data_IF_665327411887
#
_entry.id   IF_665327411887
#
_cell.length_a   1.000
_cell.length_b   1.000
_cell.length_c   1.000
_cell.angle_alpha   90.00
_cell.angle_beta   90.00
_cell.angle_gamma   90.00
#
_symmetry.space_group_name_H-M   'P 1'
#
loop_
_entity.id
_entity.type
_entity.pdbx_description
1 polymer ?
#
# COMPACT_ATOMS: atom_id res chain seq x y z
N UNK A 1 0.29 -47.06 4.01
CA UNK A 1 0.96 -46.45 2.98
C UNK A 1 -0.22 -44.71 2.48
N UNK A 2 0.62 -43.99 3.42
CA UNK A 2 0.28 -42.90 3.92
C UNK A 2 0.90 -41.53 3.61
N UNK A 3 1.39 -41.22 2.67
CA UNK A 3 2.43 -39.56 3.00
C UNK A 3 2.43 -39.16 1.30
N UNK A 4 1.36 -39.26 0.93
CA UNK A 4 0.97 -38.73 -0.20
C UNK A 4 0.69 -37.30 -0.26
N UNK A 5 -0.30 -36.83 0.53
CA UNK A 5 -1.48 -35.91 0.83
C UNK A 5 0.15 -34.22 1.30
N UNK A 6 0.76 -34.70 2.16
CA UNK A 6 1.59 -33.46 2.54
C UNK A 6 2.05 -33.18 1.32
N UNK A 7 2.65 -34.16 0.77
CA UNK A 7 3.78 -33.50 -0.11
C UNK A 7 3.12 -32.94 -1.83
N UNK A 8 1.88 -34.00 -1.56
CA UNK A 8 0.90 -32.71 -2.77
C UNK A 8 0.36 -31.67 -2.12
N UNK A 9 -0.11 -31.54 -1.14
CA UNK A 9 -0.22 -30.14 -0.81
C UNK A 9 0.76 -29.15 -0.74
N UNK A 10 2.13 -29.59 -0.68
CA UNK A 10 3.36 -28.69 -0.35
C UNK A 10 3.66 -27.97 -2.20
N UNK A 11 3.03 -29.43 -2.97
CA UNK A 11 3.27 -28.90 -4.54
C UNK A 11 2.37 -27.57 -4.73
N UNK A 12 1.26 -28.19 -4.33
CA UNK A 12 0.02 -27.28 -4.87
C UNK A 12 0.29 -25.60 -4.04
N UNK A 13 0.84 -25.32 -3.39
CA UNK A 13 0.93 -24.08 -2.17
C UNK A 13 2.39 -23.70 -2.83
N UNK A 14 3.71 -24.23 -3.43
CA UNK A 14 4.52 -23.84 -4.20
C UNK A 14 4.38 -23.36 -5.61
N UNK A 15 3.34 -23.42 -6.56
CA UNK A 15 3.42 -23.05 -7.60
C UNK A 15 2.25 -22.75 -7.57
N UNK A 16 0.96 -22.23 -6.37
CA UNK A 16 0.44 -20.97 -6.37
C UNK A 16 1.25 -20.20 -5.71
N UNK A 17 2.56 -20.22 -5.27
CA UNK A 17 3.35 -18.88 -4.87
C UNK A 17 3.89 -18.58 -5.66
N UNK A 18 4.13 -19.68 -6.78
CA UNK A 18 5.24 -19.14 -7.94
C UNK A 18 4.03 -17.91 -9.01
N UNK A 19 3.10 -18.39 -8.57
CA UNK A 19 1.73 -17.59 -9.60
C UNK A 19 1.63 -16.45 -10.01
N UNK A 20 1.79 -16.12 -8.05
CA UNK A 20 1.75 -14.68 -7.59
C UNK A 20 3.03 -14.20 -8.03
N UNK A 21 2.83 -14.14 -9.65
CA UNK A 21 4.37 -13.39 -10.04
C UNK A 21 4.40 -12.00 -10.01
N UNK A 22 4.01 -11.49 -9.42
CA UNK A 22 4.13 -10.06 -8.63
C UNK A 22 5.33 -10.83 -7.25
N UNK A 23 6.06 -10.37 -7.34
CA UNK A 23 7.16 -11.12 -6.16
C UNK A 23 6.44 -10.60 -4.97
N UNK A 24 6.38 -11.44 -3.73
CA UNK A 24 6.27 -11.01 -2.75
C UNK A 24 6.80 -10.00 -2.04
N UNK A 25 8.25 -10.07 -2.22
CA UNK A 25 9.03 -9.14 -2.30
C UNK A 25 9.22 -8.04 -2.79
N UNK A 26 8.57 -7.82 -3.89
CA UNK A 26 8.44 -6.73 -4.76
C UNK A 26 6.99 -5.70 -4.33
N UNK A 27 6.09 -6.64 -3.77
CA UNK A 27 4.57 -6.61 -3.19
C UNK A 27 5.34 -5.95 -2.20
N UNK A 28 6.22 -6.12 -1.17
CA UNK A 28 6.31 -5.94 0.45
C UNK A 28 6.94 -4.35 0.12
N UNK A 29 8.15 -4.65 -0.59
CA UNK A 29 8.67 -3.41 -1.13
C UNK A 29 8.08 -1.91 -1.55
N UNK A 30 6.88 -2.42 -2.48
CA UNK A 30 5.91 -1.49 -2.89
C UNK A 30 5.41 -0.70 -1.30
N UNK A 31 4.84 -1.37 -0.67
CA UNK A 31 4.49 -1.18 0.91
C UNK A 31 5.02 -1.06 2.11
N UNK A 32 6.43 -0.44 2.08
CA UNK A 32 7.73 0.28 2.77
C UNK A 32 8.06 1.18 1.53
N UNK A 33 8.48 1.52 0.58
CA UNK A 33 8.55 2.28 -0.36
C UNK A 33 7.88 3.50 -0.37
N UNK A 34 6.78 3.06 -1.19
CA UNK A 34 5.62 3.91 -1.24
C UNK A 34 4.61 4.47 -0.13
N UNK A 35 4.27 5.68 0.11
CA UNK A 35 3.96 6.49 1.23
C UNK A 35 2.27 5.82 1.38
N UNK A 36 1.77 5.52 2.46
CA UNK A 36 0.42 4.94 2.50
C UNK A 36 -0.46 6.00 1.28
N UNK A 37 -1.58 5.54 0.90
CA UNK A 37 -2.75 6.26 0.33
C UNK A 37 -3.28 7.05 1.67
N UNK A 38 -3.86 8.08 0.61
CA UNK A 38 -4.28 9.16 1.66
C UNK A 38 -5.77 8.59 1.75
N UNK A 39 -6.04 8.48 2.80
CA UNK A 39 -7.90 8.00 3.32
C UNK A 39 -8.64 9.21 3.01
N UNK A 40 -8.34 10.24 2.89
CA UNK A 40 -9.23 11.19 2.54
C UNK A 40 -9.14 11.97 1.16
N UNK A 41 -9.94 12.23 -0.07
CA UNK A 41 -9.76 12.57 -1.15
C UNK A 41 -8.62 13.77 -0.98
N UNK A 42 -7.63 14.44 -1.82
CA UNK A 42 -7.04 14.92 -1.98
C UNK A 42 -7.52 16.43 -2.37
N UNK A 43 -7.74 17.05 -1.05
CA UNK A 43 -8.88 18.78 -1.37
C UNK A 43 -8.03 19.36 -2.68
N UNK A 44 -6.51 19.22 -2.81
CA UNK A 44 -6.09 19.88 -4.34
C UNK A 44 -4.62 19.66 -3.97
N UNK A 45 -4.42 19.00 -5.65
CA UNK A 45 -3.55 18.78 -6.09
C UNK A 45 -2.10 19.32 -6.01
N UNK A 46 -1.90 20.19 -5.25
CA UNK A 46 -1.09 21.58 -5.28
C UNK A 46 0.14 21.53 -4.94
N UNK A 47 0.23 20.61 -3.24
CA UNK A 47 0.83 20.37 -1.94
C UNK A 47 1.64 19.06 -2.38
N UNK A 48 2.79 18.77 -3.75
CA UNK A 48 3.70 17.33 -3.22
C UNK A 48 4.48 17.39 -2.31
N UNK A 49 5.06 16.23 -1.58
CA UNK A 49 5.88 15.74 -0.50
C UNK A 49 6.65 14.64 -1.23
N UNK A 50 8.13 14.57 -0.62
CA UNK A 50 8.82 13.45 -0.69
C UNK A 50 9.15 13.21 1.20
N UNK A 51 8.48 13.68 1.58
CA UNK A 51 9.29 13.39 3.13
C UNK A 51 8.09 14.20 3.95
N UNK A 52 7.58 13.73 5.24
CA UNK A 52 6.87 14.11 6.12
C UNK A 52 6.89 15.25 6.45
N UNK A 53 8.05 15.84 6.67
CA UNK A 53 8.50 17.30 6.88
C UNK A 53 8.60 19.02 6.11
N UNK A 54 7.83 18.15 4.59
CA UNK A 54 7.71 18.38 3.44
C UNK A 54 6.28 19.59 3.98
N UNK A 55 5.26 19.27 4.55
CA UNK A 55 4.01 19.11 4.89
C UNK A 55 3.78 19.99 6.16
N UNK A 56 4.37 21.00 6.55
CA UNK A 56 4.44 22.43 7.19
C UNK A 56 3.22 22.79 8.29
N UNK A 57 2.05 22.10 7.13
CA UNK A 57 0.75 22.56 8.17
C UNK A 57 0.38 21.72 9.06
N UNK A 58 0.44 22.09 10.20
CA UNK A 58 -0.35 20.79 11.97
C UNK A 58 -1.23 20.37 10.89
N UNK A 59 -1.31 18.85 11.18
CA UNK A 59 -2.02 17.66 11.13
C UNK A 59 -2.09 16.99 9.21
N UNK A 60 -1.13 17.94 8.87
CA UNK A 60 -1.65 16.77 6.97
C UNK A 60 0.11 15.99 7.42
N UNK A 61 -0.18 14.75 6.41
CA UNK A 61 0.68 13.67 6.39
C UNK A 61 1.28 13.42 5.05
N UNK A 62 1.88 13.14 4.33
CA UNK A 62 2.95 13.48 3.22
C UNK A 62 2.08 11.31 2.70
N UNK A 63 1.33 11.17 2.00
CA UNK A 63 0.50 10.31 1.54
C UNK A 63 -0.01 10.18 -0.02
N UNK A 64 -0.27 9.09 -0.47
CA UNK A 64 0.08 8.49 -1.78
C UNK A 64 -2.12 8.95 -2.07
N UNK A 65 -2.01 9.62 -3.78
CA UNK A 65 -2.96 10.11 -4.21
C UNK A 65 -2.82 9.53 -5.80
N UNK A 66 -4.38 9.76 -6.44
CA UNK A 66 -4.13 9.62 -7.73
C UNK A 66 -3.19 10.50 -9.24
N UNK A 67 -2.92 11.77 -7.64
CA UNK A 67 -1.78 12.65 -8.49
C UNK A 67 -0.32 12.25 -8.17
N UNK A 68 -0.12 11.73 -7.17
CA UNK A 68 1.57 11.30 -6.71
C UNK A 68 1.16 11.49 -5.15
N UNK A 69 2.25 12.01 -4.50
CA UNK A 69 2.44 11.95 -3.04
C UNK A 69 2.27 13.28 -2.60
N UNK A 70 1.12 13.32 -2.35
CA UNK A 70 1.11 14.96 -1.61
C UNK A 70 0.26 15.00 0.20
N UNK A 71 0.37 16.18 0.28
CA UNK A 71 0.08 16.38 2.06
C UNK A 71 -1.31 16.65 1.78
N UNK A 72 -1.85 15.35 2.45
CA UNK A 72 -3.51 15.44 2.83
C UNK A 72 -3.89 15.15 4.31
N UNK A 73 -4.85 15.68 4.70
CA UNK A 73 -5.52 15.37 5.77
C UNK A 73 -5.52 13.87 6.25
N UNK A 74 -4.76 12.80 7.07
CA UNK A 74 -5.28 11.81 7.27
C UNK A 74 -6.12 11.22 8.27
N UNK A 75 -7.79 12.02 7.83
CA UNK A 75 -8.43 11.87 8.53
C UNK A 75 -9.47 10.33 8.00
N UNK A 76 -10.17 9.71 8.71
CA UNK A 76 -11.11 8.72 8.12
C UNK A 76 -11.62 9.48 7.18
N UNK A 77 -12.35 9.02 5.82
CA UNK A 77 -13.87 9.75 5.28
C UNK A 77 -15.08 9.92 6.39
N UNK A 78 -15.24 11.00 6.12
CA UNK A 78 -16.60 11.87 7.23
C UNK A 78 -17.37 10.95 6.12
N UNK A 79 -18.33 10.22 7.01
CA UNK A 79 -20.29 10.12 6.49
C UNK A 79 -20.73 10.42 5.75
N UNK A 80 -20.49 10.17 4.62
CA UNK A 80 -21.80 11.17 3.35
C UNK A 80 -22.49 10.43 4.20
N UNK A 81 -23.26 12.11 4.39
CA UNK A 81 -24.99 12.54 4.80
C UNK A 81 -25.95 12.22 3.40
#
# INVERSE_FOLDING_TARGET
MASLLPLQFLLVLCVALQLLSGSLKERFLKYILEPPPCRSEPENCSKFCTVQEDCKAQGLSCCSAFCGTICSLNRPPEPSE
#
